data_IF_228735204109
#
_entry.id   IF_228735204109
#
_cell.length_a   1.000
_cell.length_b   1.000
_cell.length_c   1.000
_cell.angle_alpha   90.00
_cell.angle_beta   90.00
_cell.angle_gamma   90.00
#
_symmetry.space_group_name_H-M   'P 1'
#
loop_
_entity.id
_entity.type
_entity.pdbx_description
1 polymer ?
#
# COMPACT_ATOMS: atom_id res chain seq x y z
N UNK A 1 -50.21 -21.89 -26.13
CA UNK A 1 -49.00 -21.33 -27.40
C UNK A 1 -49.17 -19.65 -27.00
N UNK A 2 -50.10 -18.88 -28.37
CA UNK A 2 -50.03 -17.31 -28.22
C UNK A 2 -49.86 -16.38 -26.73
N UNK A 3 -50.56 -16.79 -26.03
CA UNK A 3 -50.71 -16.45 -24.45
C UNK A 3 -49.38 -16.42 -23.62
N UNK A 4 -48.37 -17.61 -23.94
CA UNK A 4 -46.93 -17.94 -23.18
C UNK A 4 -46.28 -16.92 -24.19
N UNK A 5 -46.54 -17.08 -25.51
CA UNK A 5 -45.20 -15.77 -26.02
C UNK A 5 -45.64 -14.85 -25.86
N UNK A 6 -46.75 -13.92 -25.29
CA UNK A 6 -47.02 -12.68 -25.14
C UNK A 6 -46.64 -12.50 -23.62
N UNK A 7 -46.75 -13.58 -22.82
CA UNK A 7 -46.00 -13.37 -21.32
C UNK A 7 -44.18 -13.81 -21.21
N UNK A 8 -43.94 -14.11 -22.30
CA UNK A 8 -42.65 -14.38 -22.24
C UNK A 8 -41.94 -12.82 -22.51
N UNK A 9 -42.48 -12.57 -24.28
CA UNK A 9 -41.71 -11.09 -24.44
C UNK A 9 -41.77 -10.03 -23.60
N UNK A 10 -43.39 -10.07 -22.58
CA UNK A 10 -43.49 -9.07 -21.70
C UNK A 10 -42.16 -9.41 -20.64
N UNK A 11 -42.14 -10.44 -19.83
CA UNK A 11 -40.97 -10.88 -19.37
C UNK A 11 -39.59 -10.50 -19.39
N UNK A 12 -39.05 -10.59 -21.08
CA UNK A 12 -38.21 -9.82 -21.62
C UNK A 12 -38.14 -8.62 -21.53
N UNK A 13 -39.26 -7.94 -22.23
CA UNK A 13 -39.38 -6.19 -21.97
C UNK A 13 -38.90 -5.56 -20.31
N UNK A 14 -39.45 -6.62 -19.44
CA UNK A 14 -39.31 -5.94 -17.87
C UNK A 14 -37.69 -5.98 -17.63
N UNK A 15 -37.14 -7.33 -18.16
CA UNK A 15 -35.97 -7.53 -17.93
C UNK A 15 -35.12 -6.92 -18.47
N UNK A 16 -34.91 -5.94 -19.76
CA UNK A 16 -34.80 -4.89 -20.26
C UNK A 16 -34.85 -4.02 -19.84
N UNK A 17 -35.89 -3.38 -19.12
CA UNK A 17 -36.01 -2.00 -18.25
C UNK A 17 -34.96 -2.08 -17.29
N UNK A 18 -35.00 -3.64 -16.73
CA UNK A 18 -34.50 -3.68 -14.83
C UNK A 18 -32.96 -2.93 -15.51
N UNK A 19 -32.78 -3.91 -16.91
CA UNK A 19 -31.01 -3.77 -17.09
C UNK A 19 -30.67 -2.29 -17.39
N UNK A 20 -31.44 -1.66 -18.12
CA UNK A 20 -31.15 0.05 -18.20
C UNK A 20 -30.69 0.48 -16.70
N UNK A 21 -31.79 0.34 -15.75
CA UNK A 21 -31.96 1.28 -14.77
C UNK A 21 -31.06 0.81 -14.05
N UNK A 22 -30.45 -0.64 -13.89
CA UNK A 22 -29.07 -1.24 -12.99
C UNK A 22 -27.68 -0.55 -13.94
N UNK A 23 -27.59 0.02 -14.93
CA UNK A 23 -26.62 0.19 -16.13
C UNK A 23 -26.44 1.93 -15.65
N UNK A 24 -27.67 2.23 -16.02
CA UNK A 24 -27.62 4.37 -14.99
C UNK A 24 -27.13 4.05 -13.24
N UNK A 25 -27.47 3.41 -12.51
CA UNK A 25 -26.95 3.23 -11.44
C UNK A 25 -25.75 3.15 -11.20
N UNK A 26 -24.98 1.94 -12.26
CA UNK A 26 -23.48 1.56 -12.18
C UNK A 26 -22.77 3.15 -12.06
N UNK A 27 -23.13 3.94 -13.50
CA UNK A 27 -22.61 4.94 -13.73
C UNK A 27 -22.24 6.06 -12.51
N UNK A 28 -23.34 5.97 -11.43
CA UNK A 28 -23.15 7.26 -10.69
C UNK A 28 -22.28 6.51 -9.72
N UNK A 29 -22.41 5.31 -9.79
CA UNK A 29 -21.01 4.51 -8.38
C UNK A 29 -19.92 4.52 -8.52
N UNK A 30 -19.27 4.69 -10.05
CA UNK A 30 -18.06 4.69 -10.59
C UNK A 30 -17.73 5.96 -9.48
N UNK A 31 -16.32 5.16 -8.02
CA UNK A 31 -15.96 6.15 -7.65
C UNK A 31 -14.92 7.10 -8.34
N UNK A 32 -15.11 8.13 -8.08
CA UNK A 32 -14.27 9.40 -8.63
C UNK A 32 -12.63 8.74 -9.18
N UNK A 33 -12.00 8.92 -9.93
CA UNK A 33 -10.78 8.85 -10.25
C UNK A 33 -9.67 8.89 -9.11
N UNK A 34 -9.54 8.22 -8.39
CA UNK A 34 -8.45 8.31 -7.16
C UNK A 34 -7.11 9.24 -7.65
N UNK A 35 -7.11 10.24 -7.74
CA UNK A 35 -6.04 11.15 -7.83
C UNK A 35 -4.98 10.34 -7.31
N UNK A 36 -4.03 9.91 -7.67
CA UNK A 36 -2.96 8.95 -7.18
C UNK A 36 -2.20 10.43 -6.73
N UNK A 37 -2.44 10.94 -5.34
CA UNK A 37 -1.90 12.05 -4.98
C UNK A 37 -0.49 11.45 -4.92
N UNK A 38 0.46 12.36 -5.71
CA UNK A 38 1.94 11.84 -5.78
C UNK A 38 2.25 12.02 -4.45
N UNK A 39 2.52 11.87 -3.40
CA UNK A 39 3.10 11.44 -1.79
C UNK A 39 4.74 11.77 -2.83
N UNK A 40 5.22 12.77 -2.46
CA UNK A 40 6.47 12.61 -3.37
C UNK A 40 7.18 11.44 -2.40
N UNK A 41 8.14 10.44 -2.97
CA UNK A 41 8.86 9.61 -2.04
C UNK A 41 9.87 10.50 -1.21
N UNK A 42 10.20 9.96 -0.15
CA UNK A 42 10.66 10.49 0.73
C UNK A 42 12.36 10.50 0.22
N UNK A 43 12.97 11.24 0.52
CA UNK A 43 14.32 11.55 0.01
C UNK A 43 15.44 10.30 0.54
N UNK A 44 16.35 9.97 0.19
CA UNK A 44 17.38 8.72 0.88
C UNK A 44 17.56 9.53 2.28
N UNK A 45 17.52 8.77 3.20
CA UNK A 45 18.23 9.05 4.35
C UNK A 45 19.75 8.37 4.48
N UNK A 46 20.85 9.28 5.26
CA UNK A 46 22.00 8.66 4.84
C UNK A 46 22.27 8.30 6.70
N UNK A 47 21.54 8.51 7.80
CA UNK A 47 21.77 7.83 8.77
C UNK A 47 21.90 9.28 9.82
N UNK A 48 21.86 10.21 9.44
CA UNK A 48 21.18 11.37 10.80
C UNK A 48 20.66 11.44 11.61
N UNK A 49 20.86 10.87 12.86
CA UNK A 49 19.86 10.30 13.88
C UNK A 49 18.76 11.72 14.39
N UNK A 50 19.21 13.02 13.96
CA UNK A 50 17.85 14.00 14.13
C UNK A 50 17.06 14.56 13.35
N UNK A 51 17.48 13.61 12.35
CA UNK A 51 15.96 13.52 10.83
C UNK A 51 15.70 12.25 11.01
N UNK A 52 16.00 11.19 11.78
CA UNK A 52 15.72 9.58 11.36
C UNK A 52 13.53 9.84 11.97
N UNK A 53 13.31 10.94 12.95
CA UNK A 53 11.87 10.45 13.29
C UNK A 53 11.15 11.47 11.85
N UNK A 54 11.78 11.93 11.18
CA UNK A 54 10.91 12.99 10.62
C UNK A 54 10.95 11.86 9.48
N UNK A 55 12.42 10.72 8.77
CA UNK A 55 12.26 9.91 7.79
C UNK A 55 11.40 8.85 7.89
N UNK A 56 11.10 8.45 9.39
CA UNK A 56 10.06 7.35 9.72
C UNK A 56 8.61 7.79 9.56
N UNK A 57 8.78 9.00 10.04
CA UNK A 57 6.95 9.61 9.61
C UNK A 57 6.51 9.72 8.47
N UNK A 58 7.90 9.90 7.60
CA UNK A 58 7.28 10.26 6.17
C UNK A 58 6.87 8.36 5.58
N UNK A 59 7.83 7.83 6.15
CA UNK A 59 7.91 6.32 5.47
C UNK A 59 6.79 6.00 6.12
N UNK A 60 6.02 6.12 7.01
CA UNK A 60 4.83 5.34 7.65
C UNK A 60 3.87 6.38 6.94
N UNK A 61 3.85 7.45 6.65
CA UNK A 61 2.99 8.22 6.08
C UNK A 61 2.76 7.72 4.58
N UNK A 62 3.64 7.39 3.41
CA UNK A 62 3.78 6.41 2.44
C UNK A 62 3.24 5.33 2.37
N UNK A 63 3.35 4.55 3.04
CA UNK A 63 2.90 3.04 3.75
C UNK A 63 1.36 3.06 3.57
N UNK A 64 0.75 3.90 4.68
CA UNK A 64 -0.71 4.40 4.87
C UNK A 64 -1.30 4.89 3.73
N UNK A 65 -0.45 5.38 2.96
CA UNK A 65 -1.37 6.00 1.98
C UNK A 65 -1.05 4.99 0.64
N UNK A 66 -0.34 3.98 0.69
CA UNK A 66 -0.21 2.95 -0.15
C UNK A 66 -0.26 1.64 -0.08
N UNK A 67 -1.27 1.38 0.98
CA UNK A 67 -1.69 -0.14 1.67
C UNK A 67 -1.52 -1.06 0.59
N UNK A 68 -2.05 -0.92 -0.10
CA UNK A 68 -2.35 -2.15 -1.37
C UNK A 68 -0.92 -2.33 -2.20
N UNK A 69 0.23 -1.52 -1.90
CA UNK A 69 1.70 -2.73 -2.31
C UNK A 69 2.25 -2.84 -1.22
N UNK A 70 1.69 -3.09 0.25
CA UNK A 70 2.64 -3.68 1.51
C UNK A 70 1.92 -4.78 1.91
N UNK A 71 1.97 -5.70 1.43
CA UNK A 71 1.15 -6.81 1.97
C UNK A 71 1.83 -7.59 3.83
N UNK A 72 3.08 -7.33 3.58
CA UNK A 72 3.93 -7.96 4.07
C UNK A 72 4.81 -6.95 5.08
N UNK A 73 5.11 -7.05 6.11
CA UNK A 73 6.07 -6.08 7.03
C UNK A 73 6.99 -6.12 6.43
N UNK A 74 7.46 -7.52 5.80
CA UNK A 74 8.79 -7.53 5.26
C UNK A 74 9.02 -6.65 3.96
N UNK A 75 7.77 -6.79 3.39
CA UNK A 75 7.38 -5.29 1.89
C UNK A 75 7.50 -3.72 2.76
N UNK A 76 7.35 -3.66 4.02
CA UNK A 76 7.59 -2.22 4.54
C UNK A 76 8.71 -1.99 4.72
N UNK A 77 9.30 -2.99 5.41
CA UNK A 77 10.87 -2.86 5.58
C UNK A 77 11.89 -2.92 4.69
N UNK A 78 11.90 -3.56 3.63
CA UNK A 78 12.00 -3.62 2.37
C UNK A 78 12.13 -2.39 1.56
N UNK A 79 11.47 -1.25 1.88
CA UNK A 79 10.79 -0.20 0.89
C UNK A 79 11.41 0.96 2.16
N UNK A 80 11.43 0.97 3.36
CA UNK A 80 12.52 2.28 4.08
C UNK A 80 13.97 1.47 4.08
N UNK A 81 14.19 -0.16 3.53
CA UNK A 81 15.77 -0.04 3.77
C UNK A 81 16.26 0.87 2.07
N UNK A 82 15.34 0.64 0.74
CA UNK A 82 15.41 1.23 -0.13
C UNK A 82 15.77 2.44 -0.43
N UNK A 83 15.50 3.36 0.54
CA UNK A 83 15.41 4.54 1.10
C UNK A 83 16.65 5.29 1.84
N UNK A 84 17.28 3.91 2.07
CA UNK A 84 18.64 4.20 3.07
C UNK A 84 19.97 4.75 1.83
N UNK A 85 20.99 4.98 2.30
CA UNK A 85 21.69 5.82 1.59
C UNK A 85 23.39 5.90 2.50
N UNK A 86 24.23 5.92 2.25
CA UNK A 86 25.56 6.38 2.86
C UNK A 86 25.61 5.68 3.90
N UNK A 87 25.80 6.20 5.19
CA UNK A 87 25.83 5.67 6.48
C UNK A 87 24.90 5.02 6.95
N UNK A 88 23.79 4.79 6.49
CA UNK A 88 22.83 3.70 6.81
C UNK A 88 22.48 2.68 6.21
N UNK A 89 22.96 2.96 4.98
CA UNK A 89 23.43 1.40 4.27
C UNK A 89 24.44 0.13 4.83
N UNK A 90 25.54 1.08 5.72
CA UNK A 90 26.48 -0.03 6.03
C UNK A 90 26.42 -0.87 7.63
N UNK A 91 25.24 -0.14 8.73
CA UNK A 91 24.48 -0.70 9.26
C UNK A 91 23.47 -1.85 9.05
N UNK A 92 22.72 -1.23 7.74
CA UNK A 92 21.60 -2.23 7.45
C UNK A 92 21.88 -3.42 6.35
N UNK A 93 23.19 -3.02 5.70
CA UNK A 93 23.56 -4.52 5.03
C UNK A 93 23.80 -5.80 5.53
N UNK A 94 24.10 -5.87 7.21
CA UNK A 94 24.66 -7.60 7.67
C UNK A 94 22.81 -7.76 7.61
N UNK A 95 22.23 -6.99 8.28
CA UNK A 95 20.75 -7.59 8.69
C UNK A 95 20.21 -8.40 7.20
N UNK A 96 20.20 -7.40 6.20
CA UNK A 96 19.54 -7.84 4.92
C UNK A 96 20.35 -9.31 4.66
N UNK A 97 22.09 -9.16 4.54
CA UNK A 97 22.23 -10.50 3.75
C UNK A 97 22.14 -11.68 4.45
N UNK A 98 21.73 -11.48 6.07
CA UNK A 98 21.43 -12.51 6.74
C UNK A 98 20.06 -13.26 6.95
N UNK A 99 19.71 -12.24 6.03
CA UNK A 99 17.78 -12.30 6.23
C UNK A 99 17.32 -12.35 7.58
N UNK A 100 17.47 -11.31 8.72
CA UNK A 100 17.56 -11.53 9.80
C UNK A 100 16.05 -11.42 10.26
N UNK A 101 15.27 -12.61 11.57
CA UNK A 101 14.30 -12.11 11.70
C UNK A 101 13.32 -10.46 11.72
N UNK A 102 14.37 -9.70 12.45
CA UNK A 102 13.87 -8.38 12.38
C UNK A 102 13.55 -7.75 11.34
N UNK A 103 13.75 -8.19 9.71
CA UNK A 103 13.11 -7.96 8.80
C UNK A 103 11.77 -7.98 8.55
N UNK A 104 11.08 -8.92 9.33
CA UNK A 104 9.78 -9.49 9.22
C UNK A 104 8.74 -8.38 10.39
N UNK A 105 9.42 -7.71 10.87
CA UNK A 105 8.96 -6.98 11.95
C UNK A 105 9.04 -5.26 11.39
N UNK A 106 7.62 -4.60 11.17
CA UNK A 106 7.87 -3.52 10.25
C UNK A 106 8.27 -2.45 11.85
N UNK A 107 7.52 -3.17 13.06
CA UNK A 107 7.57 -1.98 14.21
C UNK A 107 8.46 -2.10 15.13
N UNK A 108 9.85 -2.92 14.81
CA UNK A 108 11.16 -2.77 15.32
C UNK A 108 11.79 -1.85 14.88
N UNK A 109 11.62 -1.44 13.32
CA UNK A 109 12.77 -0.34 13.31
C UNK A 109 12.28 1.33 13.49
N UNK A 110 10.97 1.37 14.23
CA UNK A 110 10.79 2.45 14.81
C UNK A 110 11.01 2.68 16.25
N UNK A 111 10.53 1.94 17.05
CA UNK A 111 10.52 1.65 18.85
C UNK A 111 12.25 1.84 19.00
N UNK A 112 13.20 1.55 18.62
CA UNK A 112 14.15 1.15 19.00
C UNK A 112 15.21 1.62 17.61
N UNK A 113 15.90 3.27 17.92
CA UNK A 113 16.94 3.74 16.38
C UNK A 113 18.52 3.14 17.05
N UNK A 114 18.41 2.67 18.48
CA UNK A 114 20.14 2.10 18.75
C UNK A 114 20.14 0.72 19.09
N UNK A 115 18.86 0.09 18.78
CA UNK A 115 18.79 -1.54 18.73
C UNK A 115 19.14 -1.55 17.37
N UNK A 116 18.63 -1.02 16.53
CA UNK A 116 19.22 -1.50 14.95
C UNK A 116 20.69 -1.68 14.60
N UNK A 117 21.43 -0.58 15.80
CA UNK A 117 22.62 0.16 15.09
C UNK A 117 23.59 -0.74 16.22
N UNK A 118 22.90 -1.09 17.19
CA UNK A 118 23.32 -2.26 18.63
C UNK A 118 23.36 -3.76 17.89
N UNK A 119 22.47 -4.04 17.49
CA UNK A 119 21.98 -5.93 16.85
C UNK A 119 23.37 -6.37 15.94
N UNK A 120 24.32 -5.94 15.57
CA UNK A 120 25.69 -5.88 14.74
C UNK A 120 26.71 -5.52 15.73
N UNK A 121 26.88 -5.15 17.19
CA UNK A 121 27.83 -5.49 17.72
C UNK A 121 27.99 -6.57 18.71
#
# INVERSE_FOLDING_TARGET
MKQLHAKNAQLQQQVALLVAQMAQLQVRVSPPPRRKGHVAMSDKFDGTQAMFPVFMGQCQLFISLRMEYFSTDRDKVGFVLSLLSGSAVRWTTPLVVQASPLLDNFRLMYEDPIKMQTAIR
#
